data_IF_285057127465
#
_entry.id   IF_285057127465
#
_cell.length_a   1.000
_cell.length_b   1.000
_cell.length_c   1.000
_cell.angle_alpha   90.00
_cell.angle_beta   90.00
_cell.angle_gamma   90.00
#
_symmetry.space_group_name_H-M   'P 1'
#
loop_
_entity.id
_entity.type
_entity.pdbx_description
1 polymer ?
#
# COMPACT_ATOMS: atom_id res chain seq x y z
N UNK A 1 -0.24 -2.09 -1.42
CA UNK A 1 0.35 -0.93 -1.53
C UNK A 1 -1.24 -0.78 -2.37
N UNK A 2 -1.36 0.68 -2.24
CA UNK A 2 -2.55 0.88 -3.00
C UNK A 2 -2.24 1.89 -4.51
N UNK A 3 -2.39 1.44 -5.70
CA UNK A 3 -1.89 2.45 -6.26
C UNK A 3 -3.30 3.48 -7.00
N UNK A 4 -3.06 4.42 -7.55
CA UNK A 4 -3.79 5.39 -8.63
C UNK A 4 -2.96 5.69 -9.72
N UNK A 5 -3.73 6.05 -10.97
CA UNK A 5 -3.13 7.13 -11.72
C UNK A 5 -2.33 8.50 -11.42
N UNK A 6 -1.97 8.69 -12.48
CA UNK A 6 -1.47 10.21 -12.20
C UNK A 6 -2.09 11.02 -12.01
N UNK A 7 -3.04 11.08 -13.17
CA UNK A 7 -4.15 11.20 -13.79
C UNK A 7 -5.11 11.91 -12.93
N UNK A 8 -6.27 10.53 -12.38
CA UNK A 8 -6.95 10.24 -10.86
C UNK A 8 -6.82 11.14 -10.00
N UNK A 9 -5.17 11.18 -9.53
CA UNK A 9 -4.51 11.68 -8.44
C UNK A 9 -4.60 13.32 -8.54
N UNK A 10 -4.12 14.32 -9.44
CA UNK A 10 -4.64 15.40 -10.12
C UNK A 10 -5.53 15.73 -10.42
N UNK A 11 -6.76 15.51 -11.05
CA UNK A 11 -8.10 15.78 -11.32
C UNK A 11 -9.06 15.71 -10.42
N UNK A 12 -9.06 14.29 -9.51
CA UNK A 12 -9.83 14.24 -8.41
C UNK A 12 -9.40 13.23 -7.27
N UNK A 13 -8.61 14.58 -6.58
CA UNK A 13 -8.12 14.41 -5.58
C UNK A 13 -9.12 13.99 -4.17
N UNK A 14 -10.01 14.78 -3.99
CA UNK A 14 -11.25 14.46 -3.10
C UNK A 14 -11.53 12.53 -3.11
N UNK A 15 -11.12 12.01 -4.70
CA UNK A 15 -11.87 10.96 -4.87
C UNK A 15 -10.98 9.90 -4.37
N UNK A 16 -9.55 10.29 -4.31
CA UNK A 16 -8.03 9.47 -4.04
C UNK A 16 -8.49 9.46 -2.27
N UNK A 17 -8.95 10.50 -1.67
CA UNK A 17 -9.09 10.55 -0.33
C UNK A 17 -9.73 9.73 0.07
N UNK A 18 -11.24 9.60 0.00
CA UNK A 18 -12.00 8.84 0.49
C UNK A 18 -12.03 7.27 -0.01
N UNK A 19 -10.94 6.87 -1.49
CA UNK A 19 -10.37 5.74 -1.68
C UNK A 19 -9.54 5.00 -0.23
N UNK A 20 -8.53 6.10 0.35
CA UNK A 20 -7.71 5.84 1.26
C UNK A 20 -8.50 5.47 2.51
N UNK A 21 -9.77 6.50 2.71
CA UNK A 21 -10.25 6.60 3.89
C UNK A 21 -11.04 5.63 4.07
N UNK A 22 -11.47 4.46 2.71
CA UNK A 22 -11.89 3.06 2.85
C UNK A 22 -11.17 2.18 2.93
N UNK A 23 -9.81 1.82 2.68
CA UNK A 23 -8.77 1.58 2.51
C UNK A 23 -8.38 1.24 4.39
N UNK A 24 -8.03 2.55 4.45
CA UNK A 24 -7.69 2.53 6.26
C UNK A 24 -9.00 1.76 7.32
N UNK A 25 -10.42 1.97 6.74
CA UNK A 25 -11.42 1.48 7.60
C UNK A 25 -11.44 -0.20 6.90
N UNK A 26 -10.94 -0.66 6.15
CA UNK A 26 -10.92 -1.83 5.81
C UNK A 26 -9.85 -2.47 6.41
N UNK A 27 -9.20 -2.37 6.69
CA UNK A 27 -7.62 -2.29 7.76
C UNK A 27 -7.87 -2.64 8.86
N UNK A 28 -8.51 -1.70 9.41
CA UNK A 28 -8.52 -1.51 10.51
C UNK A 28 -9.84 -2.72 11.15
N UNK A 29 -10.83 -2.90 10.08
CA UNK A 29 -12.00 -4.17 10.18
C UNK A 29 -10.93 -5.09 10.48
N UNK A 30 -10.13 -5.34 9.83
CA UNK A 30 -9.53 -6.57 9.24
C UNK A 30 -8.59 -7.24 10.49
N UNK A 31 -7.77 -6.26 11.54
CA UNK A 31 -6.91 -6.24 12.56
C UNK A 31 -8.42 -6.07 13.88
N UNK A 32 -9.26 -5.85 13.75
CA UNK A 32 -10.43 -5.85 15.23
C UNK A 32 -11.23 -6.60 14.83
N UNK A 33 -11.50 -7.40 13.73
CA UNK A 33 -12.52 -8.73 13.72
C UNK A 33 -12.07 -9.45 12.53
N UNK A 34 -10.64 -10.01 13.22
CA UNK A 34 -9.81 -10.87 11.97
C UNK A 34 -10.50 -12.26 11.78
N UNK A 35 -11.58 -12.71 12.33
CA UNK A 35 -12.21 -14.06 12.03
C UNK A 35 -12.66 -13.69 11.12
N UNK A 36 -13.62 -12.83 11.36
CA UNK A 36 -14.59 -12.15 9.85
C UNK A 36 -13.66 -12.16 8.56
N UNK A 37 -12.97 -10.64 9.10
CA UNK A 37 -12.63 -10.47 7.58
C UNK A 37 -11.68 -12.16 6.79
N UNK A 38 -11.09 -12.53 7.80
CA UNK A 38 -10.72 -13.92 7.29
C UNK A 38 -11.48 -15.11 6.28
N UNK A 39 -12.74 -15.02 7.15
CA UNK A 39 -13.95 -15.26 6.25
C UNK A 39 -14.40 -15.09 5.22
N UNK A 40 -14.48 -13.77 5.30
CA UNK A 40 -14.84 -12.92 3.91
C UNK A 40 -13.52 -13.56 3.01
N UNK A 41 -12.00 -13.46 3.29
CA UNK A 41 -11.12 -13.52 2.38
C UNK A 41 -11.48 -14.72 1.94
N UNK A 42 -11.30 -15.98 2.94
CA UNK A 42 -12.16 -17.08 1.92
C UNK A 42 -12.70 -17.64 1.62
N UNK A 43 -14.06 -16.76 1.41
CA UNK A 43 -15.53 -16.95 0.45
C UNK A 43 -14.70 -16.18 -0.81
N UNK A 44 -14.14 -15.15 -0.52
CA UNK A 44 -13.98 -14.37 -2.21
C UNK A 44 -12.85 -15.46 -2.93
N UNK A 45 -11.48 -16.05 -2.24
CA UNK A 45 -10.64 -16.59 -2.90
C UNK A 45 -10.59 -18.00 -2.83
N UNK A 46 -11.91 -18.60 -1.94
CA UNK A 46 -12.24 -20.36 -2.54
C UNK A 46 -11.22 -21.17 -1.92
N UNK A 47 -10.72 -20.08 -0.95
CA UNK A 47 -9.40 -21.13 0.19
C UNK A 47 -9.74 -21.91 1.18
N UNK A 48 -9.12 -22.59 1.72
CA UNK A 48 -9.82 -23.25 2.90
C UNK A 48 -9.44 -22.09 4.31
N UNK A 49 -10.23 -22.03 5.35
CA UNK A 49 -10.41 -21.19 6.66
C UNK A 49 -8.31 -21.31 7.00
N UNK A 50 -8.27 -22.75 7.32
CA UNK A 50 -6.90 -23.23 7.81
C UNK A 50 -5.63 -22.51 7.00
N UNK A 51 -5.93 -22.44 5.68
CA UNK A 51 -4.72 -21.66 4.61
C UNK A 51 -5.01 -20.22 4.98
N UNK A 52 -6.04 -19.75 5.05
CA UNK A 52 -6.32 -18.58 5.20
C UNK A 52 -5.28 -17.96 6.48
N UNK A 53 -6.06 -18.75 7.98
CA UNK A 53 -5.61 -18.57 9.08
C UNK A 53 -3.87 -18.53 9.66
N UNK A 54 -2.97 -19.21 8.43
CA UNK A 54 -1.87 -19.78 8.60
C UNK A 54 -1.23 -18.70 7.75
N UNK A 55 -1.68 -17.75 6.72
CA UNK A 55 -1.38 -16.59 6.06
C UNK A 55 -1.72 -15.98 6.60
N UNK A 56 -2.45 -15.52 7.30
CA UNK A 56 -2.66 -14.17 8.04
C UNK A 56 -1.65 -14.09 9.25
N UNK A 57 -1.08 -15.34 9.82
CA UNK A 57 -0.01 -14.65 11.08
C UNK A 57 1.12 -14.66 10.38
N UNK A 58 1.09 -14.46 8.91
CA UNK A 58 2.79 -14.16 8.51
C UNK A 58 2.67 -12.80 7.97
N UNK A 59 1.48 -11.77 7.64
CA UNK A 59 0.88 -10.43 7.50
C UNK A 59 1.08 -9.87 8.83
N UNK A 60 2.11 -8.55 8.22
CA UNK A 60 2.31 -7.16 9.45
C UNK A 60 1.18 -6.70 8.38
N UNK A 61 0.64 -5.94 9.65
CA UNK A 61 -0.63 -4.84 8.87
C UNK A 61 -0.43 -3.31 9.29
N UNK A 62 0.28 -3.12 7.70
CA UNK A 62 0.59 -1.53 8.25
C UNK A 62 0.28 -0.91 6.70
N UNK A 63 -0.27 0.57 6.81
CA UNK A 63 -0.67 1.43 5.64
C UNK A 63 0.39 2.67 5.24
N UNK A 64 1.75 2.49 5.96
CA UNK A 64 2.34 3.26 5.95
C UNK A 64 3.54 2.40 4.85
N UNK A 65 3.68 3.50 3.73
CA UNK A 65 5.06 2.71 3.16
C UNK A 65 6.04 2.88 3.61
N UNK A 66 6.62 1.93 3.38
CA UNK A 66 8.79 1.94 4.07
C UNK A 66 9.39 2.50 2.91
N UNK A 67 9.77 3.49 3.16
CA UNK A 67 10.86 4.35 1.78
C UNK A 67 11.59 3.80 1.75
N UNK A 68 12.09 3.55 2.24
CA UNK A 68 14.11 3.31 3.07
C UNK A 68 14.03 1.77 2.03
N UNK A 69 13.49 0.35 2.40
CA UNK A 69 13.01 -0.48 1.97
C UNK A 69 12.59 -0.50 0.57
N UNK A 70 12.24 0.31 -0.05
CA UNK A 70 12.02 0.75 -1.71
C UNK A 70 12.61 1.28 -2.06
N UNK A 71 13.97 2.75 -1.56
CA UNK A 71 14.85 2.70 -2.27
C UNK A 71 16.01 1.95 -2.05
N UNK A 72 15.91 1.48 -1.45
CA UNK A 72 17.31 -0.15 -1.31
C UNK A 72 16.86 -1.00 -2.09
N UNK A 73 15.48 -1.31 -2.49
CA UNK A 73 15.06 -2.36 -3.71
C UNK A 73 15.54 -1.64 -5.31
N UNK A 74 15.28 -0.36 -5.13
CA UNK A 74 15.61 0.18 -6.34
C UNK A 74 16.90 0.24 -6.80
N UNK A 75 18.00 0.61 -5.82
CA UNK A 75 18.97 0.51 -6.05
C UNK A 75 19.76 -0.65 -5.93
N UNK A 76 19.09 -1.90 -5.95
CA UNK A 76 19.62 -3.35 -6.38
C UNK A 76 19.15 -3.61 -7.89
N UNK A 77 18.02 -2.82 -8.23
CA UNK A 77 17.54 -3.05 -9.48
C UNK A 77 18.28 -2.36 -10.53
N UNK A 78 19.00 -1.31 -9.70
CA UNK A 78 20.22 -0.28 -10.88
C UNK A 78 21.23 -1.28 -11.04
N UNK A 79 21.93 -2.03 -9.98
CA UNK A 79 23.25 -2.52 -9.23
C UNK A 79 23.04 -3.90 -10.30
N UNK A 80 21.35 -4.05 -10.41
CA UNK A 80 21.63 -5.41 -11.48
C UNK A 80 21.02 -5.22 -12.87
N UNK A 81 21.37 -4.03 -13.11
CA UNK A 81 20.86 -3.46 -14.46
C UNK A 81 19.67 -3.69 -15.27
N UNK A 82 18.48 -4.30 -14.42
CA UNK A 82 17.14 -4.15 -14.84
C UNK A 82 16.57 -2.55 -14.80
N UNK A 83 16.97 -1.57 -13.93
CA UNK A 83 16.58 -0.32 -14.13
C UNK A 83 17.93 0.60 -14.92
N UNK A 84 17.62 1.05 -15.85
CA UNK A 84 18.49 2.31 -16.73
C UNK A 84 19.02 3.21 -15.81
N UNK A 85 19.88 3.28 -15.23
CA UNK A 85 20.70 4.40 -14.36
C UNK A 85 20.09 6.16 -15.06
N UNK A 86 19.57 6.28 -16.33
CA UNK A 86 19.51 7.31 -16.96
C UNK A 86 18.19 7.64 -16.55
N UNK A 87 17.48 6.38 -16.46
CA UNK A 87 15.78 6.99 -15.72
C UNK A 87 15.58 7.09 -14.43
N UNK A 88 16.80 6.98 -13.77
CA UNK A 88 16.33 6.78 -12.34
C UNK A 88 17.83 8.10 -11.73
N UNK A 89 18.15 8.70 -11.96
CA UNK A 89 19.31 9.67 -11.62
C UNK A 89 19.85 9.60 -10.45
N UNK A 90 18.34 9.79 -9.56
CA UNK A 90 18.06 9.95 -7.75
C UNK A 90 17.10 8.99 -7.24
N UNK A 91 17.69 8.14 -6.83
CA UNK A 91 16.39 7.61 -6.14
C UNK A 91 15.83 8.14 -5.17
N UNK A 92 16.03 8.58 -4.02
CA UNK A 92 15.33 8.99 -3.09
C UNK A 92 14.07 10.17 -4.04
N UNK A 93 14.54 11.09 -4.85
CA UNK A 93 13.43 12.02 -5.63
C UNK A 93 13.25 10.86 -6.94
N UNK A 94 12.90 9.88 -7.16
CA UNK A 94 12.29 9.31 -7.86
C UNK A 94 11.45 8.50 -6.98
N UNK A 95 11.77 7.79 -5.80
CA UNK A 95 10.64 7.76 -4.96
C UNK A 95 9.82 8.33 -3.98
N UNK A 96 10.34 9.92 -4.21
CA UNK A 96 9.48 10.77 -3.30
C UNK A 96 8.60 11.64 -4.27
N UNK A 97 8.78 11.55 -5.59
CA UNK A 97 7.83 11.49 -6.75
C UNK A 97 6.83 10.54 -6.89
N UNK A 98 6.83 9.32 -6.83
CA UNK A 98 5.92 8.06 -7.17
C UNK A 98 5.09 8.10 -5.71
N UNK A 99 5.48 8.17 -4.42
CA UNK A 99 4.37 8.36 -3.37
C UNK A 99 4.10 9.80 -2.91
N UNK A 100 2.79 9.72 -2.45
CA UNK A 100 2.97 10.97 -1.72
C UNK A 100 1.91 10.70 -0.39
N UNK A 101 2.96 10.54 0.84
CA UNK A 101 2.52 10.57 2.03
C UNK A 101 2.06 11.32 2.61
N UNK A 102 2.09 12.68 2.53
CA UNK A 102 1.05 13.89 2.23
C UNK A 102 -0.57 13.66 2.39
N UNK A 103 -1.18 13.22 1.80
CA UNK A 103 -2.44 12.64 1.60
C UNK A 103 -2.99 11.71 2.47
N UNK A 104 -2.20 10.41 2.84
CA UNK A 104 -2.51 9.54 4.03
C UNK A 104 -2.63 10.34 4.84
N UNK A 105 -1.57 11.28 5.65
CA UNK A 105 -1.65 12.18 6.43
C UNK A 105 -2.75 13.19 6.41
N UNK A 106 -3.15 13.85 5.50
CA UNK A 106 -4.01 14.66 5.51
C UNK A 106 -5.89 13.72 5.73
N UNK A 107 -5.93 12.60 5.66
CA UNK A 107 -6.63 11.41 5.74
C UNK A 107 -6.93 10.59 7.57
N UNK A 108 -5.72 10.90 7.41
CA UNK A 108 -5.76 10.42 8.97
C UNK A 108 -5.87 11.49 10.58
N UNK A 109 -5.72 12.44 10.13
CA UNK A 109 -5.88 13.82 10.32
C UNK A 109 -7.79 14.27 10.79
N UNK A 110 -8.16 13.87 9.79
CA UNK A 110 -9.64 13.71 9.87
C UNK A 110 -10.27 12.92 10.52
N UNK A 111 -9.45 11.84 11.41
CA UNK A 111 -10.57 10.99 12.07
C UNK A 111 -10.55 9.92 11.10
N UNK A 112 -9.81 9.34 10.15
CA UNK A 112 -10.39 8.07 9.91
C UNK A 112 -9.60 7.08 10.14
#
# INVERSE_FOLDING_TARGET
VLYVSGKLFREQRDLVKRLIKVHLKAMKFALNQANDAQQIFANRTGKTMDIVQESWKRMIWDYHLNTTSMETFVDYLLQQGRINPADVPNVSDFINAAIDQQLLAEVEASGA
#
